data_IF_330144028383
#
_entry.id   IF_330144028383
#
_cell.length_a   1.000
_cell.length_b   1.000
_cell.length_c   1.000
_cell.angle_alpha   90.00
_cell.angle_beta   90.00
_cell.angle_gamma   90.00
#
_symmetry.space_group_name_H-M   'P 1'
#
loop_
_entity.id
_entity.type
_entity.pdbx_description
1 polymer ?
#
# COMPACT_ATOMS: atom_id res chain seq x y z
N UNK A 1 -7.22 -16.27 14.88
CA UNK A 1 -6.78 -17.28 13.13
C UNK A 1 -6.88 -15.98 12.66
N UNK A 2 -5.48 -15.77 11.80
CA UNK A 2 -5.54 -15.05 10.55
C UNK A 2 -5.88 -15.94 9.62
N UNK A 3 -7.70 -15.41 8.95
CA UNK A 3 -7.93 -16.05 8.20
C UNK A 3 -6.94 -15.68 7.05
N UNK A 4 -6.32 -16.98 6.97
CA UNK A 4 -5.02 -17.14 5.27
C UNK A 4 -6.24 -16.69 4.38
N UNK A 5 -5.56 -15.91 3.82
CA UNK A 5 -6.64 -14.92 2.57
C UNK A 5 -6.39 -15.49 1.40
N UNK A 6 -8.14 -15.70 1.31
CA UNK A 6 -8.41 -16.58 -0.23
C UNK A 6 -7.69 -16.67 -1.20
N UNK A 7 -7.24 -17.49 -1.49
CA UNK A 7 -6.33 -17.56 -2.75
C UNK A 7 -6.60 -16.50 -4.00
N UNK A 8 -8.00 -16.22 -4.23
CA UNK A 8 -8.23 -15.62 -5.30
C UNK A 8 -8.40 -14.10 -5.09
N UNK A 9 -8.53 -14.15 -4.03
CA UNK A 9 -8.27 -12.27 -3.12
C UNK A 9 -6.73 -12.15 -2.99
N UNK A 10 -5.82 -13.08 -3.05
CA UNK A 10 -4.51 -13.05 -2.63
C UNK A 10 -4.09 -12.61 -4.00
N UNK A 11 -4.56 -13.37 -5.25
CA UNK A 11 -3.56 -13.36 -6.95
C UNK A 11 -4.41 -11.78 -7.78
N UNK A 12 -6.09 -11.47 -6.76
CA UNK A 12 -6.16 -10.46 -7.28
C UNK A 12 -5.47 -9.11 -6.62
N UNK A 13 -4.70 -9.31 -5.20
CA UNK A 13 -3.90 -8.13 -4.50
C UNK A 13 -2.93 -7.75 -5.24
N UNK A 14 -2.07 -9.24 -5.71
CA UNK A 14 -0.99 -9.09 -6.37
C UNK A 14 -1.12 -8.80 -7.51
N UNK A 15 -2.14 -9.00 -8.90
CA UNK A 15 -2.12 -8.04 -9.73
C UNK A 15 -2.67 -6.33 -9.93
N UNK A 16 -3.26 -5.90 -8.58
CA UNK A 16 -3.11 -4.97 -9.07
C UNK A 16 -1.87 -4.49 -8.14
N UNK A 17 -0.93 -4.62 -7.39
CA UNK A 17 0.31 -4.37 -7.16
C UNK A 17 1.12 -4.09 -8.08
N UNK A 18 1.23 -5.31 -8.72
CA UNK A 18 2.06 -5.10 -10.56
C UNK A 18 1.33 -4.22 -11.05
N UNK A 19 0.31 -3.10 -11.13
CA UNK A 19 0.01 -2.25 -11.76
C UNK A 19 0.49 -1.09 -11.38
N UNK A 20 1.20 -1.14 -9.85
CA UNK A 20 1.31 0.67 -9.43
C UNK A 20 2.51 1.08 -10.69
N UNK A 21 2.70 2.24 -10.39
CA UNK A 21 4.34 2.64 -11.08
C UNK A 21 5.09 2.26 -9.91
N UNK A 22 6.33 2.62 -10.45
CA UNK A 22 7.86 1.54 -9.89
C UNK A 22 7.60 2.19 -8.46
N UNK A 23 7.79 3.67 -8.61
CA UNK A 23 8.03 3.95 -7.32
C UNK A 23 7.65 3.61 -6.10
N UNK A 24 5.81 3.63 -6.22
CA UNK A 24 4.57 3.69 -5.54
C UNK A 24 4.96 1.66 -5.05
N UNK A 25 5.19 1.52 -5.99
CA UNK A 25 5.24 -0.11 -5.67
C UNK A 25 6.30 -0.63 -4.51
N UNK A 26 7.39 0.14 -4.85
CA UNK A 26 9.13 -0.05 -3.78
C UNK A 26 8.58 0.38 -2.66
N UNK A 27 7.58 1.45 -2.94
CA UNK A 27 7.28 1.86 -1.23
C UNK A 27 6.68 0.98 -0.72
N UNK A 28 5.35 0.85 -1.15
CA UNK A 28 4.20 0.12 -0.50
C UNK A 28 5.06 -1.70 -0.33
N UNK A 29 5.91 -2.55 -0.85
CA UNK A 29 5.81 -3.14 -0.30
C UNK A 29 7.02 -2.79 0.73
N UNK A 30 7.83 -1.95 0.90
CA UNK A 30 8.67 -1.24 2.27
C UNK A 30 7.99 -0.96 2.96
N UNK A 31 7.00 -0.82 3.03
CA UNK A 31 5.78 -0.71 4.23
C UNK A 31 5.11 -1.42 4.39
N UNK A 32 5.98 -2.42 4.91
CA UNK A 32 5.08 -4.14 5.02
C UNK A 32 5.21 -3.95 6.79
N UNK A 33 4.12 -4.46 7.31
CA UNK A 33 4.14 -4.65 8.99
C UNK A 33 5.06 -4.72 9.55
N UNK A 34 6.31 -5.59 9.44
CA UNK A 34 7.62 -6.18 9.61
C UNK A 34 8.50 -5.65 9.02
N UNK A 35 8.74 -4.91 7.86
CA UNK A 35 9.82 -4.40 6.78
C UNK A 35 10.11 -3.07 7.37
N UNK A 36 9.73 -1.53 7.37
CA UNK A 36 10.14 -0.64 7.62
C UNK A 36 9.58 0.33 8.01
N UNK A 37 9.64 1.35 8.84
CA UNK A 37 8.78 2.33 9.06
C UNK A 37 9.19 3.32 8.41
N UNK A 38 8.32 4.23 8.15
CA UNK A 38 8.07 5.06 7.34
C UNK A 38 9.00 6.08 7.00
N UNK A 39 9.68 6.26 8.28
CA UNK A 39 10.61 7.40 8.94
C UNK A 39 12.29 6.89 7.86
N UNK A 40 12.40 5.63 8.41
CA UNK A 40 13.53 4.29 7.40
C UNK A 40 13.35 4.37 5.95
N UNK A 41 11.83 4.65 5.21
CA UNK A 41 11.69 4.67 3.99
C UNK A 41 12.00 6.10 3.25
N UNK A 42 12.00 6.86 4.26
CA UNK A 42 12.39 8.48 3.98
C UNK A 42 13.65 8.50 4.16
N UNK A 43 14.42 8.21 4.71
CA UNK A 43 15.87 8.16 4.56
C UNK A 43 16.42 7.54 3.49
N UNK A 44 15.73 6.50 3.34
CA UNK A 44 16.27 5.71 1.92
C UNK A 44 15.93 6.21 0.63
N UNK A 45 14.51 6.78 0.83
CA UNK A 45 14.65 7.57 -0.83
C UNK A 45 14.56 9.07 -1.14
N UNK A 46 15.47 9.28 -0.03
CA UNK A 46 15.15 10.93 0.01
C UNK A 46 14.23 11.67 0.42
N UNK A 47 12.70 11.12 0.48
CA UNK A 47 11.78 11.90 0.70
C UNK A 47 11.20 12.14 2.08
N UNK A 48 10.46 13.06 2.60
CA UNK A 48 9.78 13.01 3.50
C UNK A 48 9.01 12.28 4.13
N UNK A 49 8.82 12.65 5.39
CA UNK A 49 8.05 11.06 5.51
C UNK A 49 6.64 11.58 5.36
N UNK A 50 6.01 12.46 5.40
CA UNK A 50 4.83 13.02 4.11
C UNK A 50 4.65 13.03 2.75
N UNK A 51 5.73 12.77 2.63
CA UNK A 51 5.35 12.69 0.48
C UNK A 51 5.47 11.00 1.04
N UNK A 52 6.09 10.04 1.86
CA UNK A 52 6.30 8.66 1.36
C UNK A 52 4.73 8.36 2.22
N UNK A 53 3.74 8.50 3.50
CA UNK A 53 2.72 8.73 3.60
C UNK A 53 1.78 9.01 2.70
N UNK A 54 1.78 10.05 1.45
CA UNK A 54 1.16 10.37 0.97
C UNK A 54 1.13 9.32 -0.34
N UNK A 55 2.70 8.65 -0.49
CA UNK A 55 2.34 7.51 -1.66
C UNK A 55 1.70 6.37 -1.15
N UNK A 56 1.85 5.76 0.04
CA UNK A 56 1.20 4.76 0.30
C UNK A 56 -0.24 4.97 0.73
N UNK A 57 -0.76 6.17 1.02
CA UNK A 57 -2.24 6.41 0.40
C UNK A 57 -2.65 6.41 -0.78
N UNK A 58 -1.84 7.01 -1.99
CA UNK A 58 -2.11 6.79 -3.29
C UNK A 58 -1.86 5.24 -3.71
N UNK A 59 -1.18 4.47 -3.12
CA UNK A 59 -1.32 2.60 -3.45
C UNK A 59 -2.42 2.16 -3.01
N UNK A 60 -2.43 2.33 -1.77
CA UNK A 60 -3.87 2.00 -1.22
C UNK A 60 -5.11 2.38 -1.93
N UNK A 61 -5.05 3.54 -2.08
CA UNK A 61 -6.52 3.98 -2.86
C UNK A 61 -6.46 3.27 -4.46
N UNK A 62 -5.86 3.35 -4.89
CA UNK A 62 -5.27 2.50 -6.35
C UNK A 62 -5.97 0.94 -6.49
N UNK A 63 -5.32 0.34 -5.27
CA UNK A 63 -5.45 -1.37 -4.69
C UNK A 63 -7.05 -1.20 -4.62
N UNK A 64 -7.40 -0.52 -3.40
CA UNK A 64 -9.01 -0.60 -3.17
C UNK A 64 -10.07 -0.06 -4.07
N UNK A 65 -9.68 0.71 -5.16
CA UNK A 65 -10.09 0.79 -6.55
C UNK A 65 -10.83 -0.36 -7.26
N UNK A 66 -9.30 -0.98 -7.49
CA UNK A 66 -9.10 -2.04 -8.08
C UNK A 66 -9.93 -3.44 -7.51
N UNK A 67 -9.76 -3.56 -6.28
CA UNK A 67 -10.13 -4.84 -5.33
C UNK A 67 -11.74 -4.31 -4.92
N UNK A 68 -12.23 -3.30 -5.22
CA UNK A 68 -13.68 -2.65 -4.98
C UNK A 68 -14.80 -1.96 -5.58
N UNK A 69 -15.41 -2.67 -6.37
CA UNK A 69 -16.53 -1.45 -6.54
C UNK A 69 -17.24 -1.01 -5.03
N UNK A 70 -16.71 -1.35 -4.01
CA UNK A 70 -17.61 -0.38 -3.26
C UNK A 70 -17.03 -0.70 -1.38
N UNK A 71 -15.70 0.26 -1.79
CA UNK A 71 -15.71 0.75 -0.24
C UNK A 71 -15.04 2.25 0.27
N UNK A 72 -16.25 2.40 1.40
CA UNK A 72 -15.84 4.12 1.89
C UNK A 72 -14.33 3.89 2.76
N UNK A 73 -14.13 5.07 2.52
CA UNK A 73 -12.63 6.04 2.81
C UNK A 73 -12.23 5.92 4.64
N UNK A 74 -11.83 4.60 4.98
CA UNK A 74 -11.20 4.58 6.54
C UNK A 74 -10.25 5.07 6.31
N UNK A 75 -9.26 5.86 6.20
CA UNK A 75 -7.65 6.92 6.25
C UNK A 75 -8.44 8.27 6.58
N UNK A 76 -9.78 8.35 7.14
CA UNK A 76 -10.16 9.93 7.50
C UNK A 76 -10.62 10.03 8.76
N UNK A 77 -9.98 9.40 10.00
CA UNK A 77 -10.19 9.49 11.73
C UNK A 77 -8.40 10.11 11.89
N UNK A 78 -8.46 10.98 12.08
CA UNK A 78 -7.13 11.79 12.72
C UNK A 78 -8.01 11.72 14.02
#
# INVERSE_FOLDING_TARGET
MIDDPDPVALTRMERAVRKLPRLQREIFLAARPDDMSDVEIAERTGLSVAQVEWKIARALSSIARRMNRQHRRWWRFR
#
